data_IF_016132958324
#
_entry.id   IF_016132958324
#
_cell.length_a   1.000
_cell.length_b   1.000
_cell.length_c   1.000
_cell.angle_alpha   90.00
_cell.angle_beta   90.00
_cell.angle_gamma   90.00
#
_symmetry.space_group_name_H-M   'P 1'
#
loop_
_entity.id
_entity.type
_entity.pdbx_description
1 polymer ?
#
# COMPACT_ATOMS: atom_id res chain seq x y z
N UNK A 1 21.30 5.68 1.25
CA UNK A 1 20.70 6.06 2.58
C UNK A 1 18.95 5.78 2.64
N UNK A 2 18.47 4.69 3.58
CA UNK A 2 17.48 4.19 3.97
C UNK A 2 17.01 5.22 4.77
N UNK A 3 16.32 6.56 4.09
CA UNK A 3 15.50 7.59 4.55
C UNK A 3 14.16 6.37 4.43
N UNK A 4 14.01 6.02 5.35
CA UNK A 4 11.84 5.57 5.58
C UNK A 4 11.08 6.92 5.57
N UNK A 5 10.40 7.12 4.39
CA UNK A 5 9.43 7.66 4.52
C UNK A 5 7.99 7.61 4.82
N UNK A 6 7.67 9.14 5.38
CA UNK A 6 6.49 8.45 6.27
C UNK A 6 4.69 9.21 5.29
N UNK A 7 4.31 8.69 4.88
CA UNK A 7 2.66 9.08 4.00
C UNK A 7 1.81 8.97 4.80
N UNK A 8 0.94 10.58 4.88
CA UNK A 8 -0.28 10.85 5.50
C UNK A 8 -1.47 10.40 4.28
N UNK A 9 -2.48 9.69 4.45
CA UNK A 9 -3.06 9.52 3.42
C UNK A 9 -4.11 8.03 3.73
N UNK A 10 -5.13 8.02 2.73
CA UNK A 10 -6.24 7.53 2.91
C UNK A 10 -6.09 5.61 2.27
N UNK A 11 -6.49 4.84 2.84
CA UNK A 11 -6.25 3.18 2.59
C UNK A 11 -6.99 2.74 1.39
N UNK A 12 -6.99 2.41 0.49
CA UNK A 12 -8.04 2.21 -0.48
C UNK A 12 -7.72 1.39 -1.42
N UNK A 13 -8.42 0.60 -1.72
CA UNK A 13 -8.24 -0.16 -3.21
C UNK A 13 -8.43 1.12 -4.74
N UNK A 14 -7.57 0.83 -5.56
CA UNK A 14 -7.89 1.43 -6.66
C UNK A 14 -8.99 0.63 -7.74
N UNK A 15 -9.62 1.34 -8.21
CA UNK A 15 -10.97 1.16 -9.09
C UNK A 15 -10.22 0.65 -10.25
N UNK A 16 -10.69 -0.44 -10.80
CA UNK A 16 -10.73 -1.24 -12.19
C UNK A 16 -10.91 -0.17 -13.23
N UNK A 17 -10.52 -0.69 -14.72
CA UNK A 17 -11.04 0.58 -15.80
C UNK A 17 -12.02 0.68 -15.74
N UNK A 18 -12.76 0.05 -15.69
CA UNK A 18 -14.55 0.22 -15.81
C UNK A 18 -14.58 1.29 -14.83
N UNK A 19 -14.40 1.55 -13.87
CA UNK A 19 -14.70 2.38 -12.23
C UNK A 19 -15.20 1.48 -11.62
N UNK A 20 -15.02 0.02 -11.33
CA UNK A 20 -15.14 -0.65 -9.99
C UNK A 20 -14.27 -0.91 -9.18
N UNK A 21 -14.81 -0.90 -7.71
CA UNK A 21 -13.84 -1.08 -6.56
C UNK A 21 -13.79 -2.34 -6.41
N UNK A 22 -12.65 -2.92 -6.66
CA UNK A 22 -12.56 -4.30 -6.39
C UNK A 22 -12.79 -5.11 -4.89
N UNK A 23 -13.56 -6.04 -4.73
CA UNK A 23 -13.66 -6.87 -3.27
C UNK A 23 -12.41 -7.17 -2.87
N UNK A 24 -11.62 -7.76 -3.58
CA UNK A 24 -9.92 -7.90 -3.63
C UNK A 24 -8.63 -7.92 -3.84
N UNK A 25 -7.80 -7.82 -3.98
CA UNK A 25 -6.79 -7.46 -4.18
C UNK A 25 -5.56 -6.49 -3.68
N UNK A 26 -4.60 -5.86 -4.19
CA UNK A 26 -3.69 -4.96 -3.84
C UNK A 26 -4.02 -3.79 -3.00
N UNK A 27 -3.87 -3.36 -2.08
CA UNK A 27 -4.23 -2.04 -0.61
C UNK A 27 -3.06 -0.98 -1.15
N UNK A 28 -3.76 0.10 -1.43
CA UNK A 28 -2.51 1.21 -1.85
C UNK A 28 -3.04 2.48 -0.36
N UNK A 29 -2.51 3.47 -0.46
CA UNK A 29 -2.71 4.50 0.11
C UNK A 29 -2.31 5.75 -1.24
N UNK A 30 -3.65 6.54 -0.86
CA UNK A 30 -3.66 7.38 -1.27
C UNK A 30 -3.59 9.05 -0.62
N UNK A 31 -1.80 9.54 -1.03
CA UNK A 31 -1.81 10.74 -0.28
C UNK A 31 -2.62 11.49 -0.19
N UNK A 32 -2.61 13.09 1.13
CA UNK A 32 -3.29 13.94 0.74
C UNK A 32 -2.53 14.92 -0.22
N UNK A 33 -1.65 14.81 -0.79
CA UNK A 33 -1.16 15.47 -2.08
C UNK A 33 -1.68 14.56 -3.53
N UNK A 34 -2.10 13.54 -3.60
CA UNK A 34 -2.94 12.65 -4.23
C UNK A 34 -1.73 11.96 -4.81
N UNK A 35 -0.61 11.62 -4.51
CA UNK A 35 -0.17 10.71 -5.25
C UNK A 35 -0.48 9.19 -4.67
N UNK A 36 -0.35 7.75 -5.39
CA UNK A 36 -0.77 6.81 -5.27
C UNK A 36 0.22 5.65 -4.51
N UNK A 37 0.59 5.19 -4.14
CA UNK A 37 1.08 4.27 -3.53
C UNK A 37 1.03 2.72 -3.14
N UNK A 38 1.03 1.87 -4.06
CA UNK A 38 0.59 0.51 -3.43
C UNK A 38 1.78 0.27 -2.09
N UNK A 39 1.13 -0.85 -1.01
CA UNK A 39 1.61 -1.11 -0.42
C UNK A 39 2.04 -2.43 -0.05
N UNK A 40 3.39 -2.71 0.57
CA UNK A 40 3.84 -4.40 0.54
C UNK A 40 4.63 -4.11 1.49
N UNK A 41 4.26 -4.76 2.38
CA UNK A 41 5.25 -5.29 3.81
C UNK A 41 6.39 -6.38 3.22
N UNK A 42 7.40 -5.64 3.46
CA UNK A 42 9.02 -6.80 3.32
C UNK A 42 9.03 -8.16 4.20
N UNK A 43 8.12 -8.69 4.90
CA UNK A 43 8.16 -9.67 5.81
C UNK A 43 8.22 -11.15 4.94
N UNK A 44 7.93 -10.41 3.81
CA UNK A 44 7.72 -11.78 2.41
C UNK A 44 8.89 -12.26 2.31
N UNK A 45 9.81 -13.22 2.48
CA UNK A 45 10.89 -13.58 2.20
C UNK A 45 10.60 -14.78 0.83
N UNK A 46 9.65 -14.59 0.27
CA UNK A 46 9.12 -15.05 -0.86
C UNK A 46 9.90 -14.35 -1.95
N UNK A 47 10.37 -14.71 -3.47
CA UNK A 47 10.82 -13.86 -4.59
C UNK A 47 9.36 -13.95 -5.18
N UNK A 48 9.15 -13.29 -6.22
CA UNK A 48 7.79 -12.99 -7.14
C UNK A 48 7.80 -11.42 -7.38
N UNK A 49 6.54 -11.63 -8.25
CA UNK A 49 6.36 -9.79 -8.48
C UNK A 49 5.44 -8.92 -7.82
N UNK A 50 6.01 -7.89 -8.05
CA UNK A 50 5.06 -6.82 -6.58
C UNK A 50 3.60 -6.99 -6.87
N UNK A 51 3.26 -7.56 -8.08
CA UNK A 51 1.39 -7.64 -7.87
C UNK A 51 1.20 -8.94 -6.98
N UNK A 52 2.14 -9.70 -7.05
CA UNK A 52 2.04 -11.35 -6.15
C UNK A 52 2.67 -10.95 -4.64
N UNK A 53 3.23 -9.92 -4.74
CA UNK A 53 3.79 -9.88 -3.11
C UNK A 53 2.69 -8.80 -2.82
N UNK A 54 1.84 -7.89 -3.77
CA UNK A 54 0.83 -6.99 -2.93
C UNK A 54 -0.46 -7.56 -2.83
N UNK A 55 -0.57 -8.57 -3.40
CA UNK A 55 -1.80 -9.61 -2.78
C UNK A 55 -1.58 -10.21 -1.69
N UNK A 56 -0.14 -10.90 -1.94
CA UNK A 56 -0.22 -11.53 -0.23
C UNK A 56 -0.14 -10.51 0.86
N UNK A 57 0.20 -9.47 0.64
CA UNK A 57 -0.04 -8.57 2.05
C UNK A 57 -1.34 -7.54 2.35
N UNK A 58 -2.74 -8.20 1.42
CA UNK A 58 -3.83 -7.79 1.26
C UNK A 58 -4.46 -8.13 2.88
N UNK A 59 -4.93 -9.17 3.31
CA UNK A 59 -5.01 -9.17 4.68
C UNK A 59 -4.29 -8.42 5.84
N UNK A 60 -2.78 -7.72 5.69
CA UNK A 60 -2.53 -7.19 6.41
C UNK A 60 -2.93 -5.98 6.33
N UNK A 61 -3.68 -5.33 5.25
CA UNK A 61 -3.89 -4.01 4.89
C UNK A 61 -5.34 -3.53 5.06
N UNK A 62 -5.90 -4.73 4.69
CA UNK A 62 -7.51 -4.85 4.30
C UNK A 62 -8.39 -4.04 5.48
N UNK A 63 -7.83 -4.20 6.80
CA UNK A 63 -8.57 -3.65 8.19
C UNK A 63 -8.57 -2.44 8.31
N UNK A 64 -7.79 -1.62 7.29
CA UNK A 64 -7.67 -0.29 6.89
C UNK A 64 -8.43 0.23 5.78
N UNK A 65 -8.77 0.07 5.20
CA UNK A 65 -9.47 0.05 4.77
C UNK A 65 -10.49 1.23 4.45
N UNK A 66 -10.63 2.38 3.81
CA UNK A 66 -11.15 3.60 3.98
C UNK A 66 -10.99 4.11 5.29
N UNK A 67 -9.59 4.49 6.24
CA UNK A 67 -9.40 5.20 6.99
C UNK A 67 -8.32 5.55 6.58
N UNK A 68 -8.15 7.29 7.16
CA UNK A 68 -6.93 7.61 6.75
C UNK A 68 -5.96 7.98 8.18
N UNK A 69 -4.72 6.52 7.41
CA UNK A 69 -3.78 6.56 8.60
C UNK A 69 -2.26 7.49 7.68
N UNK A 70 -1.39 7.53 8.74
CA UNK A 70 -0.12 7.64 8.51
C UNK A 70 0.87 5.76 8.71
N UNK A 71 1.69 6.32 7.33
CA UNK A 71 2.92 4.73 7.57
C UNK A 71 3.87 5.33 7.18
N UNK A 72 4.72 4.43 6.98
CA UNK A 72 5.98 4.50 7.24
C UNK A 72 6.85 3.26 5.91
N UNK A 73 7.66 3.58 5.16
CA UNK A 73 7.95 2.46 4.44
C UNK A 73 9.62 2.84 3.44
N UNK A 74 10.13 2.34 2.72
CA UNK A 74 10.93 2.52 1.47
C UNK A 74 10.31 3.17 0.17
N UNK A 75 9.61 3.93 -0.47
CA UNK A 75 8.94 4.72 -1.32
C UNK A 75 10.11 4.07 -2.65
N UNK A 76 10.15 3.49 -3.51
CA UNK A 76 10.13 3.22 -4.64
C UNK A 76 9.26 3.64 -5.76
N UNK A 77 9.04 4.26 -6.85
CA UNK A 77 8.26 5.14 -7.51
C UNK A 77 6.89 4.91 -6.69
N UNK A 78 5.97 4.38 -7.26
CA UNK A 78 4.48 4.17 -7.12
C UNK A 78 4.17 2.70 -5.88
N UNK A 79 5.21 2.90 -5.53
CA UNK A 79 4.96 1.53 -4.38
C UNK A 79 5.70 1.85 -3.07
N UNK A 80 5.03 1.59 -1.74
CA UNK A 80 5.95 1.88 -0.73
C UNK A 80 6.21 0.54 -0.16
N UNK A 81 7.66 -0.29 0.41
CA UNK A 81 8.24 -0.99 0.88
C UNK A 81 8.55 -1.17 2.34
N UNK A 82 8.26 -2.67 3.05
CA UNK A 82 8.52 -2.36 4.20
C UNK A 82 7.47 -1.45 4.93
N UNK A 83 6.22 -1.95 4.98
CA UNK A 83 5.10 -0.58 5.52
C UNK A 83 5.00 -1.20 6.68
N UNK A 84 5.35 0.16 7.72
CA UNK A 84 4.53 -0.62 8.67
C UNK A 84 3.65 0.76 8.76
N UNK A 85 2.81 0.70 10.06
CA UNK A 85 1.63 1.82 9.87
C UNK A 85 1.70 2.15 11.64
N UNK A 86 1.75 3.73 11.52
CA UNK A 86 1.91 4.63 12.44
C UNK A 86 1.12 4.55 13.09
N UNK A 87 0.85 4.26 14.33
CA UNK A 87 -0.31 4.57 15.56
C UNK A 87 -0.27 5.99 16.04
#
# INVERSE_FOLDING_TARGET
MNSQTTVYGRIMRLPTFDGMIPTSGPVHIVSDHGEEYMLINGGTDKPGSVEELALLCEPLFEKYLNQDILVRGDVLGSIIWNVEIVD
#
